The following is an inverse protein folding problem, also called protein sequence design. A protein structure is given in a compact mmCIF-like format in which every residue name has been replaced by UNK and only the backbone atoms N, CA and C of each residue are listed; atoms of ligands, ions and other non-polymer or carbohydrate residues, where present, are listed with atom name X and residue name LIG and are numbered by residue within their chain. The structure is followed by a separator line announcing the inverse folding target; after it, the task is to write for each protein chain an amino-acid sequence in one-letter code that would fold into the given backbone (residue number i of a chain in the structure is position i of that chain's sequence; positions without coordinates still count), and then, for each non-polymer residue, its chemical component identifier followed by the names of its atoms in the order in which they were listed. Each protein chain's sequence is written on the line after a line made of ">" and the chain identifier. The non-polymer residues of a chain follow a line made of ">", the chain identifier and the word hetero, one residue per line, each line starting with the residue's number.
data_IF_531411257911
#
_entry.id   IF_531411257911
#
_cell.length_a   1.000
_cell.length_b   1.000
_cell.length_c   1.000
_cell.angle_alpha   90.00
_cell.angle_beta   90.00
_cell.angle_gamma   90.00
#
_symmetry.space_group_name_H-M   'P 1'
#
loop_
_entity.id
_entity.type
_entity.pdbx_description
1 polymer ?
#
# COMPACT_ATOMS: atom_id res chain seq x y z
N UNK A 1 4.86 -3.21 8.60
CA UNK A 1 5.78 -3.76 8.19
C UNK A 1 5.72 -4.63 8.23
N UNK A 2 6.35 -6.19 6.92
CA UNK A 2 6.54 -6.91 6.39
C UNK A 2 7.35 -7.49 6.51
N UNK A 3 7.79 -8.40 7.43
CA UNK A 3 8.87 -9.71 7.40
C UNK A 3 8.77 -10.72 7.29
N UNK A 4 9.65 -11.29 6.34
CA UNK A 4 9.13 -12.84 5.55
C UNK A 4 10.65 -13.14 6.06
N UNK A 5 10.40 -14.29 6.44
CA UNK A 5 12.11 -15.71 6.56
C UNK A 5 11.88 -15.72 5.09
N UNK A 6 13.67 -16.34 4.65
CA UNK A 6 13.84 -17.11 3.62
C UNK A 6 12.97 -18.23 3.53
N UNK A 7 12.14 -18.88 2.40
CA UNK A 7 12.05 -19.51 1.92
C UNK A 7 11.79 -21.35 2.18
N UNK A 8 13.35 -21.51 2.19
CA UNK A 8 14.42 -22.00 2.52
C UNK A 8 14.73 -22.38 4.18
N UNK A 9 14.17 -21.35 4.83
CA UNK A 9 14.35 -21.60 6.14
C UNK A 9 13.15 -22.17 6.38
N UNK A 10 11.72 -22.36 6.48
CA UNK A 10 10.87 -22.96 6.41
C UNK A 10 10.25 -24.65 6.37
N UNK A 11 10.43 -24.88 7.30
CA UNK A 11 9.55 -26.70 6.96
C UNK A 11 8.04 -26.69 6.31
N UNK A 12 7.15 -26.05 6.96
CA UNK A 12 5.90 -25.26 5.99
C UNK A 12 6.03 -24.56 4.92
N UNK A 13 6.75 -25.12 3.56
CA UNK A 13 6.48 -23.72 3.06
C UNK A 13 4.77 -23.99 2.31
N UNK A 14 3.78 -23.44 3.54
CA UNK A 14 2.73 -23.58 2.98
C UNK A 14 2.59 -22.85 1.75
N UNK A 15 2.18 -23.06 0.73
CA UNK A 15 1.48 -23.05 -1.17
C UNK A 15 0.82 -21.88 -0.54
N UNK A 16 0.90 -20.86 -0.31
CA UNK A 16 0.17 -19.70 0.07
C UNK A 16 -0.07 -19.34 -1.45
N UNK A 17 -1.02 -19.75 -1.79
CA UNK A 17 -1.94 -19.24 -3.17
C UNK A 17 -1.58 -17.92 -3.76
N UNK A 18 -1.19 -17.20 -4.00
CA UNK A 18 -1.44 -16.24 -4.35
C UNK A 18 -2.81 -15.48 -4.31
N UNK A 19 -2.89 -14.11 -4.16
CA UNK A 19 -3.90 -13.64 -3.18
C UNK A 19 -4.35 -12.43 -3.34
N UNK A 20 -4.22 -12.53 -4.54
CA UNK A 20 -4.46 -11.10 -5.21
C UNK A 20 -5.21 -10.07 -5.38
N UNK A 21 -5.35 -9.19 -5.38
CA UNK A 21 -6.39 -8.24 -4.35
C UNK A 21 -6.22 -6.59 -4.62
N UNK A 22 -7.08 -5.75 -4.46
CA UNK A 22 -7.33 -4.77 -4.49
C UNK A 22 -7.58 -3.85 -3.00
N UNK A 23 -6.84 -2.65 -2.91
CA UNK A 23 -7.23 -2.04 -1.54
C UNK A 23 -7.76 -0.61 -1.68
N UNK A 24 -8.97 -1.02 -2.81
CA UNK A 24 -10.27 -0.02 -2.95
C UNK A 24 -11.26 -0.32 -2.72
N UNK A 25 -12.10 -0.18 -2.12
CA UNK A 25 -13.94 -0.88 -2.56
C UNK A 25 -14.53 -0.46 -3.96
N UNK A 26 -15.57 -1.85 -4.18
CA UNK A 26 -15.97 -1.76 -5.46
C UNK A 26 -17.04 -0.76 -5.79
N UNK A 27 -17.39 0.28 -4.26
CA UNK A 27 -18.21 1.14 -4.44
C UNK A 27 -17.46 2.90 -4.65
N UNK A 28 -16.30 2.41 -4.60
CA UNK A 28 -15.63 4.26 -4.63
C UNK A 28 -14.64 4.19 -6.17
N UNK A 29 -15.19 4.96 -6.80
CA UNK A 29 -15.12 5.31 -8.26
C UNK A 29 -13.94 6.18 -8.51
N UNK A 30 -13.18 5.98 -9.33
CA UNK A 30 -12.16 6.67 -9.95
C UNK A 30 -10.73 6.61 -8.30
N UNK A 31 -10.05 7.62 -8.23
CA UNK A 31 -8.51 7.48 -7.41
C UNK A 31 -8.85 8.10 -5.90
N UNK A 32 -8.34 7.33 -5.53
CA UNK A 32 -8.76 7.28 -4.09
C UNK A 32 -7.24 7.40 -3.04
N UNK A 33 -6.10 6.43 -3.86
CA UNK A 33 -4.93 6.53 -2.67
C UNK A 33 -4.01 5.79 -3.41
N UNK A 34 -2.68 6.62 -3.38
CA UNK A 34 -1.25 5.96 -3.72
C UNK A 34 -0.89 4.81 -2.51
N UNK A 35 -0.39 3.70 -3.22
CA UNK A 35 -0.01 2.97 -2.14
C UNK A 35 1.22 2.34 -2.50
N UNK A 36 2.46 2.34 -1.79
CA UNK A 36 3.86 1.87 -2.31
C UNK A 36 4.20 0.48 -0.96
N UNK A 37 5.45 0.29 -1.48
CA UNK A 37 6.80 -1.05 -0.54
C UNK A 37 7.54 -0.15 -0.53
N UNK A 38 7.97 0.11 0.53
CA UNK A 38 9.58 0.48 0.50
C UNK A 38 10.17 -0.74 1.09
N UNK A 39 11.21 -1.44 0.37
CA UNK A 39 12.16 -2.47 0.18
C UNK A 39 13.66 -2.18 0.99
N UNK A 40 13.21 -2.57 2.23
CA UNK A 40 14.82 -2.50 2.92
C UNK A 40 15.33 -3.97 2.77
N UNK A 41 15.96 -4.70 1.93
CA UNK A 41 16.57 -5.52 1.18
C UNK A 41 16.47 -5.66 0.26
N UNK A 42 17.47 -6.46 -0.78
CA UNK A 42 17.29 -6.70 -2.19
C UNK A 42 16.02 -7.82 -2.51
N UNK A 43 15.10 -7.72 -3.35
CA UNK A 43 14.46 -8.58 -3.77
C UNK A 43 14.45 -8.58 -5.43
N UNK A 44 14.87 -9.97 -5.67
CA UNK A 44 15.20 -10.66 -7.12
C UNK A 44 14.00 -10.57 -7.45
N UNK A 45 14.11 -11.36 -8.90
CA UNK A 45 12.54 -11.92 -9.56
C UNK A 45 12.70 -13.38 -9.16
N UNK A 46 13.13 -14.03 -8.33
CA UNK A 46 12.99 -15.39 -7.90
C UNK A 46 12.98 -15.05 -6.32
N UNK A 47 13.24 -14.39 -5.39
CA UNK A 47 12.02 -13.57 -4.30
C UNK A 47 10.97 -13.41 -3.75
N UNK A 48 10.77 -13.54 -2.93
CA UNK A 48 9.40 -13.03 -2.34
C UNK A 48 9.00 -12.07 -2.36
N UNK A 49 8.22 -11.19 -2.87
CA UNK A 49 8.05 -9.98 -3.83
C UNK A 49 7.30 -9.63 -4.19
N UNK A 50 6.81 -7.78 -4.34
CA UNK A 50 5.47 -7.82 -5.08
C UNK A 50 5.18 -7.55 -6.39
N UNK A 51 4.48 -8.10 -6.89
CA UNK A 51 3.81 -8.82 -8.41
C UNK A 51 2.42 -7.72 -8.23
N UNK A 52 2.40 -7.51 -9.94
CA UNK A 52 0.91 -6.60 -9.78
C UNK A 52 0.54 -7.32 -10.94
N UNK A 53 -0.62 -6.89 -11.92
CA UNK A 53 -0.54 -6.84 -13.15
C UNK A 53 -0.95 -5.24 -13.47
N UNK A 54 -0.02 -5.01 -14.24
CA UNK A 54 0.62 -3.54 -14.92
C UNK A 54 -0.85 -3.22 -15.77
N UNK A 55 -1.50 -2.15 -15.24
CA UNK A 55 -2.75 -1.29 -15.83
C UNK A 55 -3.52 -1.61 -15.80
N UNK A 56 -4.35 -2.57 -14.57
CA UNK A 56 -5.28 -3.22 -14.05
C UNK A 56 -6.00 -2.34 -12.92
N UNK A 57 -5.72 -1.24 -12.91
CA UNK A 57 -6.27 -0.27 -11.97
C UNK A 57 -7.53 0.34 -12.86
N UNK A 58 -6.68 0.33 -14.13
CA UNK A 58 -8.02 1.36 -15.07
C UNK A 58 -9.27 -0.02 -15.37
N UNK A 59 -9.05 -1.44 -14.65
CA UNK A 59 -10.37 -2.48 -15.01
C UNK A 59 -11.24 -2.57 -13.77
N UNK A 60 -10.33 -1.90 -12.89
CA UNK A 60 -11.28 -2.01 -11.24
C UNK A 60 -12.72 -1.44 -11.36
N UNK A 61 -12.80 -0.99 -12.37
CA UNK A 61 -14.92 -0.47 -11.91
C UNK A 61 -15.80 -2.24 -13.02
N UNK A 62 -14.86 -2.11 -14.21
CA UNK A 62 -15.53 -3.78 -14.79
C UNK A 62 -15.17 -4.90 -14.35
N UNK A 63 -14.28 -5.17 -13.33
CA UNK A 63 -13.97 -6.20 -12.55
C UNK A 63 -15.29 -6.29 -11.51
N UNK A 64 -15.42 -5.65 -10.83
CA UNK A 64 -15.94 -5.24 -9.84
C UNK A 64 -18.26 -5.29 -10.32
N UNK A 65 -17.82 -4.90 -11.64
CA UNK A 65 -19.37 -5.29 -12.10
C UNK A 65 -19.50 -6.19 -12.91
N UNK A 66 -18.98 -6.94 -12.78
CA UNK A 66 -19.02 -8.35 -13.58
C UNK A 66 -19.65 -9.44 -13.29
N UNK A 67 -18.96 -9.33 -11.64
CA UNK A 67 -19.51 -10.32 -10.95
C UNK A 67 -19.97 -9.82 -9.53
N UNK A 68 -21.17 -10.02 -9.31
CA UNK A 68 -22.24 -9.50 -7.92
C UNK A 68 -21.58 -9.77 -6.77
N UNK A 69 -20.61 -10.83 -6.70
CA UNK A 69 -20.21 -11.38 -5.38
C UNK A 69 -19.86 -10.11 -4.45
N UNK A 70 -18.69 -9.03 -5.08
CA UNK A 70 -18.26 -8.48 -4.83
C UNK A 70 -19.47 -6.99 -4.16
N UNK A 71 -19.92 -7.41 -3.56
CA UNK A 71 -21.23 -6.09 -2.94
C UNK A 71 -20.21 -5.60 -1.51
N UNK A 72 -19.23 -5.00 -1.35
CA UNK A 72 -19.03 -4.82 -0.30
C UNK A 72 -18.30 -3.15 -0.12
N UNK A 73 -18.33 -2.74 1.28
CA UNK A 73 -17.95 -1.04 1.25
C UNK A 73 -16.39 -1.36 2.43
N UNK A 74 -15.68 -2.67 2.31
CA UNK A 74 -14.45 -3.00 2.35
C UNK A 74 -13.53 -2.50 1.20
N UNK A 75 -12.27 -1.83 1.82
CA UNK A 75 -11.52 -1.66 0.71
C UNK A 75 -10.27 -2.83 0.03
N UNK A 76 -10.26 -4.03 1.24
CA UNK A 76 -9.62 -4.51 1.09
C UNK A 76 -10.53 -6.06 0.36
N UNK A 77 -10.21 -5.68 -0.82
CA UNK A 77 -11.10 -6.93 -1.67
C UNK A 77 -9.82 -8.04 -2.62
N UNK A 78 -9.96 -9.61 -2.03
CA UNK A 78 -9.32 -10.48 -3.40
C UNK A 78 -10.30 -10.71 -4.11
N UNK A 79 -9.38 -11.13 -5.27
CA UNK A 79 -10.24 -11.52 -6.32
C UNK A 79 -10.22 -12.90 -6.39
N UNK A 80 -11.35 -13.22 -7.04
CA UNK A 80 -11.46 -14.84 -7.62
C UNK A 80 -10.29 -15.53 -8.70
N UNK A 81 -10.51 -17.15 -8.67
CA UNK A 81 -9.66 -17.52 -10.05
C UNK A 81 -10.28 -17.06 -11.19
N UNK A 82 -11.49 -17.01 -11.15
CA UNK A 82 -12.03 -16.64 -12.46
C UNK A 82 -12.26 -15.49 -12.79
N UNK A 83 -12.11 -14.67 -11.90
CA UNK A 83 -11.56 -13.23 -12.05
C UNK A 83 -10.36 -12.62 -12.76
N UNK A 84 -9.68 -13.36 -12.00
CA UNK A 84 -8.09 -13.77 -12.55
C UNK A 84 -8.06 -13.98 -13.91
N UNK A 85 -8.68 -15.06 -14.18
CA UNK A 85 -8.35 -15.61 -15.80
C UNK A 85 -9.23 -14.96 -16.89
N UNK A 86 -10.46 -13.81 -16.49
CA UNK A 86 -11.31 -12.83 -17.47
C UNK A 86 -9.69 -11.72 -17.26
N UNK A 87 -9.30 -11.34 -16.32
CA UNK A 87 -8.16 -10.38 -16.77
C UNK A 87 -6.87 -10.55 -17.27
N UNK A 88 -6.66 -12.20 -17.51
CA UNK A 88 -5.46 -12.33 -17.96
C UNK A 88 -6.10 -13.07 -19.62
N UNK A 89 -6.79 -13.50 -20.06
CA UNK A 89 -7.65 -14.29 -20.75
C UNK A 89 -8.24 -13.03 -21.70
N UNK A 90 -9.37 -12.03 -21.67
CA UNK A 90 -9.90 -11.14 -21.71
C UNK A 90 -9.58 -10.01 -22.34
N UNK A 91 -8.29 -9.88 -21.22
CA UNK A 91 -7.69 -8.17 -21.24
C UNK A 91 -6.65 -7.87 -21.64
N UNK A 92 -6.17 -9.68 -21.52
CA UNK A 92 -4.57 -9.69 -21.89
C UNK A 92 -3.50 -9.27 -21.04
N UNK A 93 -3.64 -9.07 -20.15
CA UNK A 93 -2.88 -8.13 -18.94
C UNK A 93 -1.99 -9.62 -17.70
N UNK A 94 -0.85 -9.91 -17.57
CA UNK A 94 -0.51 -10.43 -17.07
C UNK A 94 0.36 -10.36 -15.58
N UNK A 95 0.21 -11.26 -15.25
CA UNK A 95 1.05 -10.92 -13.65
C UNK A 95 2.77 -10.94 -13.73
N UNK A 96 3.47 -9.56 -12.92
CA UNK A 96 4.04 -9.55 -13.43
C UNK A 96 4.94 -9.08 -11.95
N UNK A 97 6.15 -9.72 -11.65
CA UNK A 97 6.68 -10.15 -10.20
C UNK A 97 7.84 -8.34 -10.92
N UNK A 98 7.28 -7.34 -9.66
CA UNK A 98 8.33 -5.96 -9.58
C UNK A 98 9.47 -7.04 -8.63
N UNK A 99 11.14 -6.62 -9.51
CA UNK A 99 12.38 -7.04 -8.67
C UNK A 99 12.35 -5.21 -8.43
N UNK A 100 12.57 -5.46 -6.96
CA UNK A 100 13.29 -4.44 -5.92
C UNK A 100 14.47 -3.78 -5.55
N UNK A 101 15.64 -3.39 -5.87
CA UNK A 101 16.48 -2.68 -5.09
C UNK A 101 16.51 -2.76 -3.91
N UNK A 102 17.49 -2.76 -3.15
CA UNK A 102 17.73 -2.63 -1.95
C UNK A 102 17.46 -0.63 -1.52
N UNK A 103 16.24 -0.35 -0.94
CA UNK A 103 16.47 1.09 -1.15
C UNK A 103 14.99 1.25 -1.88
N UNK A 104 15.03 0.49 -2.36
CA UNK A 104 13.61 1.58 -4.03
C UNK A 104 12.45 1.14 -3.10
N UNK A 105 11.48 2.08 -3.77
CA UNK A 105 10.10 2.24 -3.19
C UNK A 105 9.56 2.15 -4.76
N UNK A 106 8.42 1.00 -4.61
CA UNK A 106 7.55 1.02 -5.62
C UNK A 106 6.35 1.53 -4.84
N UNK A 107 5.52 1.94 -6.40
CA UNK A 107 4.79 3.14 -5.37
C UNK A 107 3.27 2.49 -6.81
N UNK A 108 1.99 2.03 -6.72
CA UNK A 108 1.00 2.08 -6.83
C UNK A 108 -0.53 2.78 -6.67
N UNK A 109 -1.25 2.67 -7.80
CA UNK A 109 -2.47 2.76 -7.22
C UNK A 109 -3.32 2.01 -6.15
N UNK A 110 -4.16 2.20 -5.40
CA UNK A 110 -5.05 1.66 -4.83
C UNK A 110 -5.79 0.70 -5.29
N UNK A 111 -6.41 0.92 -6.39
CA UNK A 111 -7.05 -0.08 -7.36
C UNK A 111 -6.46 -1.38 -8.52
N UNK A 112 -4.76 -1.03 -8.69
CA UNK A 112 -3.81 -2.24 -8.85
C UNK A 112 -4.35 -3.59 -8.63
N UNK A 113 -4.44 -4.44 -9.30
CA UNK A 113 -4.36 -6.00 -8.79
C UNK A 113 -2.62 -6.56 -8.61
N UNK A 114 -2.71 -6.77 -7.09
CA UNK A 114 -1.21 -6.73 -6.18
C UNK A 114 -1.47 -7.71 -5.38
N UNK A 115 -0.41 -8.55 -4.90
CA UNK A 115 -0.16 -9.40 -3.67
C UNK A 115 1.68 -9.06 -3.67
N UNK A 116 1.43 -9.99 -2.56
CA UNK A 116 3.20 -10.53 -2.52
C UNK A 116 3.21 -12.43 -2.41
N UNK A 117 3.54 -12.37 -3.68
CA UNK A 117 4.32 -13.60 -4.13
C UNK A 117 4.86 -14.46 -3.17
N UNK A 118 4.92 -15.92 -3.36
CA UNK A 118 6.34 -16.73 -2.68
C UNK A 118 7.48 -16.66 -3.46
N UNK A 119 8.62 -17.17 -2.67
CA UNK A 119 9.57 -17.09 -3.61
C UNK A 119 10.09 -18.08 -4.52
N UNK A 120 10.22 -18.30 -5.49
CA UNK A 120 10.60 -19.69 -6.27
C UNK A 120 11.91 -20.39 -5.97
N UNK A 121 11.50 -21.70 -5.31
CA UNK A 121 12.88 -22.10 -4.27
C UNK A 121 12.77 -23.56 -5.71
N UNK A 122 14.03 -24.31 -5.29
CA UNK A 122 15.19 -23.54 -3.93
C UNK A 122 16.12 -22.47 -5.20
N UNK A 123 16.42 -21.35 -4.04
CA UNK A 123 17.18 -20.08 -4.55
C UNK A 123 19.00 -20.73 -3.75
N UNK A 124 20.03 -20.19 -4.66
CA UNK A 124 21.24 -20.17 -4.43
C UNK A 124 21.61 -18.98 -2.94
N UNK A 125 20.94 -17.99 -3.16
CA UNK A 125 21.42 -17.11 -2.23
C UNK A 125 19.61 -16.24 -1.78
N UNK A 126 19.11 -17.25 -0.76
CA UNK A 126 18.47 -16.98 0.42
C UNK A 126 18.22 -15.64 1.20
N UNK A 127 16.69 -14.84 0.83
CA UNK A 127 16.72 -13.59 1.48
C UNK A 127 16.43 -13.53 2.68
N UNK A 128 15.95 -12.68 3.27
CA UNK A 128 15.01 -11.95 3.56
C UNK A 128 14.52 -11.04 3.16
N UNK A 129 12.56 -11.01 3.62
CA UNK A 129 12.09 -9.56 3.20
C UNK A 129 11.77 -8.77 3.93
N UNK A 130 12.34 -7.54 3.99
CA UNK A 130 12.12 -6.44 4.96
C UNK A 130 11.43 -5.05 4.09
N UNK A 131 10.18 -5.00 5.01
CA UNK A 131 9.24 -3.77 3.85
C UNK A 131 8.54 -2.97 5.08
N UNK A 132 8.45 -1.66 4.35
CA UNK A 132 7.60 -0.71 4.95
C UNK A 132 6.32 -0.47 4.10
N UNK A 133 5.09 -0.77 4.22
CA UNK A 133 3.85 -0.02 3.56
C UNK A 133 3.52 1.47 3.64
N UNK A 134 3.77 2.48 2.95
CA UNK A 134 3.76 3.73 2.79
C UNK A 134 2.10 4.15 2.37
N UNK A 135 1.11 4.74 2.56
CA UNK A 135 -0.13 5.25 1.82
C UNK A 135 0.02 6.88 1.83
N UNK A 136 -0.10 7.64 1.10
CA UNK A 136 0.10 8.49 0.06
C UNK A 136 -1.44 9.37 -0.30
N UNK A 137 -1.78 10.62 0.06
CA UNK A 137 -2.81 11.15 -0.31
C UNK A 137 -2.91 12.49 -0.50
N UNK A 138 -3.16 13.02 -0.94
CA UNK A 138 -3.36 15.05 -0.97
C UNK A 138 -3.54 15.54 0.39
N UNK A 139 -2.87 16.00 1.17
CA UNK A 139 -3.07 16.74 1.96
C UNK A 139 -4.90 17.36 2.37
N UNK A 140 -5.14 18.10 1.17
CA UNK A 140 -6.20 18.84 0.85
C UNK A 140 -7.37 18.08 0.80
N UNK A 141 -7.58 16.56 1.07
CA UNK A 141 -8.61 15.49 1.14
C UNK A 141 -9.15 15.37 2.23
N UNK A 142 -8.09 15.34 3.31
CA UNK A 142 -7.98 15.30 5.45
C UNK A 142 -8.79 16.64 5.54
N UNK A 143 -10.07 15.97 6.23
CA UNK A 143 -10.68 17.07 6.98
C UNK A 143 -10.15 17.57 8.23
N UNK A 144 -10.56 18.43 9.28
CA UNK A 144 -9.51 18.51 10.17
C UNK A 144 -10.35 17.44 11.50
N UNK A 145 -10.96 16.88 11.37
CA UNK A 145 -11.66 15.68 12.08
C UNK A 145 -10.71 14.09 11.91
N UNK A 146 -10.41 14.25 10.71
CA UNK A 146 -9.30 13.06 10.31
C UNK A 146 -7.77 13.45 10.68
N UNK A 147 -7.48 14.74 10.21
CA UNK A 147 -6.17 15.31 11.06
C UNK A 147 -5.71 15.36 12.17
N UNK A 148 -7.01 15.54 13.56
CA UNK A 148 -6.87 15.20 14.86
C UNK A 148 -6.91 14.34 14.88
N UNK A 149 -8.12 12.96 14.43
CA UNK A 149 -7.60 11.53 14.62
C UNK A 149 -6.21 10.74 14.48
N UNK A 150 -5.71 11.29 13.37
CA UNK A 150 -3.87 10.64 13.14
C UNK A 150 -3.55 11.26 14.09
N UNK A 151 -3.18 12.66 14.82
CA UNK A 151 -2.62 13.04 15.71
C UNK A 151 -2.47 12.22 16.83
N UNK A 152 -4.15 11.80 17.28
CA UNK A 152 -4.28 11.21 18.28
C UNK A 152 -3.61 9.93 18.50
N UNK A 153 -4.18 9.14 17.26
CA UNK A 153 -3.53 7.48 16.63
C UNK A 153 -2.17 7.58 16.90
N UNK A 154 -1.05 8.72 16.41
CA UNK A 154 0.21 8.52 16.83
C UNK A 154 0.95 8.56 18.75
N UNK A 155 0.01 9.44 18.67
CA UNK A 155 0.51 9.86 20.04
C UNK A 155 -0.04 8.44 20.73
N UNK A 156 -1.11 7.76 20.97
CA UNK A 156 -1.10 6.66 21.51
C UNK A 156 -0.63 5.52 21.22
N UNK A 157 -0.04 5.38 19.61
CA UNK A 157 0.57 4.16 19.19
C UNK A 157 -0.83 3.40 18.63
N UNK A 158 -1.43 3.83 17.83
CA UNK A 158 -2.63 2.92 17.32
C UNK A 158 -2.11 2.63 15.96
N UNK A 159 -2.32 1.12 15.70
CA UNK A 159 -2.83 1.13 14.27
C UNK A 159 -3.77 1.53 13.43
N UNK A 160 -3.62 2.30 12.06
CA UNK A 160 -4.49 2.42 11.55
C UNK A 160 -4.99 2.05 10.22
N UNK A 161 -6.30 2.02 9.50
CA UNK A 161 -6.51 1.43 8.10
C UNK A 161 -5.39 2.42 6.87
N UNK A 162 -5.37 2.15 6.00
CA UNK A 162 -4.36 2.20 4.95
C UNK A 162 -4.49 3.16 4.43
N UNK A 163 -5.58 4.42 4.58
CA UNK A 163 -6.21 5.59 4.01
C UNK A 163 -5.69 6.59 4.93
N UNK A 164 -4.88 7.55 4.63
CA UNK A 164 -4.10 8.78 5.26
C UNK A 164 -5.50 10.01 5.63
N UNK A 165 -6.42 9.98 4.58
CA UNK A 165 -7.32 11.12 3.84
C UNK A 165 -8.64 10.88 4.90
N UNK A 166 -8.90 9.57 4.91
CA UNK A 166 -10.17 8.63 5.97
C UNK A 166 -9.33 8.12 6.55
N UNK A 167 -9.27 8.26 8.56
CA UNK A 167 -8.32 7.09 8.80
C UNK A 167 -9.57 6.25 9.90
N UNK A 168 -8.91 5.07 9.61
CA UNK A 168 -10.46 4.28 10.60
C UNK A 168 -8.85 3.51 11.55
N UNK A 169 -9.59 3.18 12.87
CA UNK A 169 -8.41 2.18 13.91
C UNK A 169 -8.77 1.38 13.51
N UNK A 170 -8.24 0.48 13.67
CA UNK A 170 -8.00 -1.15 14.27
C UNK A 170 -8.06 -1.30 15.69
N UNK A 171 -8.58 -2.03 16.35
CA UNK A 171 -9.18 -2.55 17.80
C UNK A 171 -8.01 -2.65 18.51
N UNK A 172 -7.91 -2.16 19.67
CA UNK A 172 -6.41 -2.27 20.26
C UNK A 172 -6.39 -3.70 20.67
N UNK A 173 -5.08 -3.76 20.58
CA UNK A 173 -4.24 -5.31 20.46
C UNK A 173 -3.71 -4.71 21.80
N UNK A 174 -3.94 -5.51 23.30
CA UNK A 174 -3.08 -5.07 24.47
C UNK A 174 -1.59 -5.97 24.17
N UNK A 175 -2.03 -7.37 23.43
CA UNK A 175 -0.47 -7.77 23.59
C UNK A 175 0.71 -7.03 22.40
N UNK A 176 0.30 -5.95 21.61
CA UNK A 176 1.10 -5.08 21.04
C UNK A 176 1.92 -4.71 22.03
N UNK A 177 3.43 -4.54 21.92
CA UNK A 177 4.56 -3.87 22.67
C UNK A 177 4.04 -1.92 22.09
N UNK A 178 4.05 -1.14 23.32
CA UNK A 178 4.12 0.04 22.67
C UNK A 178 6.31 0.26 22.52
N UNK A 179 6.05 1.08 20.91
CA UNK A 179 7.14 0.97 20.48
C UNK A 179 7.88 2.26 21.59
N UNK A 180 9.43 2.15 20.78
CA UNK A 180 9.99 3.25 22.12
C UNK A 180 9.70 4.94 21.12
N UNK A 181 9.22 5.72 21.82
CA UNK A 181 8.81 7.14 21.50
C UNK A 181 10.29 8.10 20.79
N UNK A 182 10.07 8.32 19.41
CA UNK A 182 11.05 8.45 18.42
C UNK A 182 11.00 10.37 19.02
N UNK A 183 12.13 11.01 18.55
CA UNK A 183 11.37 12.10 18.34
C UNK A 183 11.34 12.36 17.12
N UNK A 184 10.59 12.97 16.73
CA UNK A 184 10.39 13.46 15.04
C UNK A 184 11.42 15.00 15.08
N UNK A 185 11.58 15.00 13.83
CA UNK A 185 12.27 16.53 13.26
C UNK A 185 11.06 17.62 12.80
N UNK A 186 11.62 18.39 12.11
CA UNK A 186 10.53 18.83 11.78
C UNK A 186 9.31 18.91 10.59
N UNK A 187 10.01 18.05 9.79
CA UNK A 187 9.30 17.40 8.31
C UNK A 187 8.08 16.77 9.09
N UNK A 188 9.06 15.43 10.00
CA UNK A 188 7.74 14.54 10.83
C UNK A 188 6.78 15.05 11.38
N UNK A 189 6.83 16.24 12.54
CA UNK A 189 5.91 16.86 13.32
C UNK A 189 5.05 17.26 12.19
N UNK A 190 5.38 18.28 10.96
CA UNK A 190 4.37 18.60 10.11
C UNK A 190 3.82 16.96 9.27
N UNK A 191 4.69 16.22 8.96
CA UNK A 191 3.54 15.01 8.33
C UNK A 191 2.67 14.15 9.20
N UNK A 192 3.07 14.26 10.47
CA UNK A 192 1.83 13.49 11.71
C UNK A 192 0.33 14.53 11.49
N UNK A 193 0.66 15.93 11.72
CA UNK A 193 0.07 16.73 11.80
C UNK A 193 -0.18 17.61 13.16
N UNK A 194 1.43 17.74 13.90
CA UNK A 194 1.29 18.22 14.92
C UNK A 194 1.95 19.40 15.17
N UNK A 195 2.33 19.92 14.04
CA UNK A 195 2.88 21.26 13.08
C UNK A 195 2.01 21.82 12.22
N UNK A 196 1.53 23.16 11.82
CA UNK A 196 0.91 23.43 10.63
C UNK A 196 1.72 22.69 9.68
N UNK A 197 0.91 22.78 8.19
CA UNK A 197 1.80 22.60 7.38
C UNK A 197 2.03 23.50 6.06
N UNK A 198 1.49 25.13 6.48
CA UNK A 198 1.37 25.86 5.65
C UNK A 198 2.44 26.56 5.56
N UNK A 199 3.48 26.94 4.24
CA UNK A 199 4.34 27.73 3.79
C UNK A 199 5.62 26.73 3.58
N UNK A 200 5.16 25.23 3.32
CA UNK A 200 5.74 24.75 3.24
C UNK A 200 6.48 24.51 1.52
N UNK A 201 7.24 24.40 1.01
CA UNK A 201 7.87 24.42 -0.41
C UNK A 201 8.68 22.98 -0.34
N UNK A 202 8.61 21.55 -0.95
CA UNK A 202 9.52 20.15 -0.34
C UNK A 202 10.59 21.21 -1.56
N UNK A 203 11.53 21.05 -0.96
CA UNK A 203 12.81 21.48 -1.82
C UNK A 203 13.65 20.31 -1.53
N UNK A 204 13.46 19.45 -2.94
CA UNK A 204 14.24 18.17 -2.98
C UNK A 204 16.14 18.23 -2.47
N UNK A 205 16.75 17.41 -2.27
CA UNK A 205 18.11 17.34 -2.75
C UNK A 205 18.57 17.90 -4.32
N UNK A 206 19.80 18.65 -3.89
CA UNK A 206 20.00 19.40 -5.28
C UNK A 206 19.20 20.88 -5.63
N UNK A 207 18.09 21.53 -4.95
CA UNK A 207 17.54 22.53 -5.22
C UNK A 207 16.06 22.40 -6.11
N UNK A 208 15.87 20.88 -6.26
CA UNK A 208 14.73 20.76 -7.07
C UNK A 208 13.41 21.51 -6.03
N UNK A 209 13.12 22.53 -6.57
CA UNK A 209 12.22 23.01 -5.74
C UNK A 209 10.21 21.74 -6.64
N UNK A 210 9.60 21.16 -5.88
CA UNK A 210 8.98 20.20 -6.74
C UNK A 210 7.37 21.17 -7.04
N UNK A 211 7.96 21.88 -7.88
CA UNK A 211 6.47 22.56 -8.65
C UNK A 211 5.81 21.22 -9.03
N UNK A 212 4.88 21.25 -8.21
CA UNK A 212 3.76 19.95 -8.68
C UNK A 212 2.28 20.92 -9.36
N UNK A 213 2.38 21.21 -10.69
CA UNK A 213 0.79 21.18 -11.07
C UNK A 213 -0.12 20.31 -10.90
N UNK A 214 0.24 19.39 -9.89
CA UNK A 214 -0.82 18.69 -9.08
C UNK A 214 -1.70 19.41 -8.08
N UNK A 215 -2.83 20.45 -9.18
CA UNK A 215 -4.14 20.60 -8.49
C UNK A 215 -4.77 19.53 -7.32
N UNK A 216 -4.92 19.35 -6.24
CA UNK A 216 -5.69 18.33 -5.97
C UNK A 216 -6.77 17.92 -6.71
N UNK A 217 -7.29 16.86 -7.55
CA UNK A 217 -8.85 17.28 -7.66
C UNK A 217 -9.75 17.14 -6.17
N UNK A 218 -10.55 17.35 -6.54
CA UNK A 218 -11.77 17.55 -5.54
C UNK A 218 -11.55 16.23 -4.87
N UNK A 219 -11.98 16.28 -3.18
CA UNK A 219 -11.24 15.22 -2.77
C UNK A 219 -12.99 14.15 -3.20
N UNK A 220 -12.09 12.98 -3.54
CA UNK A 220 -12.84 12.04 -3.99
C UNK A 220 -14.23 11.78 -2.95
N UNK A 221 -15.59 11.05 -3.16
CA UNK A 221 -16.49 10.68 -2.51
C UNK A 221 -16.33 9.61 -2.03
N UNK A 222 -16.38 9.12 -0.55
CA UNK A 222 -16.12 7.65 0.08
C UNK A 222 -17.06 7.05 -0.01
#
# INVERSE_FOLDING_TARGET
>A
MGILRPAEMVSDLEHTSSWFHTDQSPKKEGFHCVQGVLNLEEASIEDAGFTCYPGSHKLHKELFQRNNDYDTTMDFNTISKEDLHWVERDKGLVPTRIPAPKGSFTIFDSRLLHCTVPAKVPRENPRWRYTLYICMTPRAWADKNTLQARVEAFRNQRMTTHWPHHVGLFPDDLDFPMLPKFELGDVGEKLVGLKDYSGNQLILEEGIVSDSDFTPHERPAL
#
